data_IF_218567816652
#
_entry.id   IF_218567816652
#
_cell.length_a   1.000
_cell.length_b   1.000
_cell.length_c   1.000
_cell.angle_alpha   90.00
_cell.angle_beta   90.00
_cell.angle_gamma   90.00
#
_symmetry.space_group_name_H-M   'P 1'
#
loop_
_entity.id
_entity.type
_entity.pdbx_description
1 polymer ?
#
# COMPACT_ATOMS: atom_id res chain seq x y z
N UNK A 1 -25.34 26.53 -8.29
CA UNK A 1 -23.90 25.76 -7.36
C UNK A 1 -23.56 24.73 -8.17
N UNK A 2 -21.93 24.83 -8.58
CA UNK A 2 -21.26 23.86 -9.03
C UNK A 2 -20.18 22.95 -7.84
N UNK A 3 -20.76 21.75 -7.85
CA UNK A 3 -19.88 20.46 -6.58
C UNK A 3 -19.38 19.89 -7.73
N UNK A 4 -18.10 19.32 -6.96
CA UNK A 4 -17.22 18.24 -7.71
C UNK A 4 -16.96 16.87 -6.80
N UNK A 5 -16.84 15.52 -7.14
CA UNK A 5 -16.52 14.91 -6.31
C UNK A 5 -15.27 14.69 -6.03
N UNK A 6 -14.83 13.57 -4.75
CA UNK A 6 -13.38 13.51 -4.91
C UNK A 6 -12.54 13.16 -5.40
N UNK A 7 -11.49 14.09 -5.81
CA UNK A 7 -10.17 13.01 -6.60
C UNK A 7 -9.67 11.81 -6.83
N UNK A 8 -9.61 11.59 -5.14
CA UNK A 8 -8.38 10.65 -4.77
C UNK A 8 -9.32 9.65 -3.87
N UNK A 9 -10.38 9.76 -4.09
CA UNK A 9 -10.54 8.27 -3.48
C UNK A 9 -11.05 6.92 -4.52
N UNK A 10 -9.88 7.13 -5.40
CA UNK A 10 -9.55 5.95 -6.43
C UNK A 10 -7.81 5.20 -5.80
N UNK A 11 -9.13 3.45 -6.24
CA UNK A 11 -8.10 2.48 -5.57
C UNK A 11 -6.22 3.14 -6.07
N UNK A 12 -6.69 2.93 -7.21
CA UNK A 12 -5.16 3.48 -7.75
C UNK A 12 -4.34 4.56 -6.99
N UNK A 13 -4.96 5.48 -6.03
CA UNK A 13 -4.27 6.45 -5.50
C UNK A 13 -3.60 5.73 -4.39
N UNK A 14 -4.36 4.71 -3.80
CA UNK A 14 -3.43 4.26 -2.75
C UNK A 14 -2.14 3.76 -3.39
N UNK A 15 -1.94 3.22 -4.24
CA UNK A 15 -0.50 2.65 -4.65
C UNK A 15 0.33 3.83 -5.00
N UNK A 16 -0.25 4.98 -5.31
CA UNK A 16 1.14 6.36 -5.56
C UNK A 16 1.56 6.73 -4.51
N UNK A 17 3.48 6.87 -4.74
CA UNK A 17 4.68 7.14 -3.90
C UNK A 17 4.81 5.90 -3.11
N UNK A 18 4.55 4.67 -3.25
CA UNK A 18 5.05 3.56 -2.95
C UNK A 18 6.69 3.42 -2.46
N UNK A 19 6.78 3.21 -1.32
CA UNK A 19 8.64 3.27 -1.05
C UNK A 19 8.57 3.08 0.74
N UNK A 20 9.53 2.62 0.99
CA UNK A 20 9.80 2.83 2.69
C UNK A 20 9.36 3.80 3.34
N UNK A 21 8.48 3.63 4.62
CA UNK A 21 7.79 4.22 5.58
C UNK A 21 7.21 5.38 5.27
N UNK A 22 6.29 5.00 3.88
CA UNK A 22 4.92 5.61 3.37
C UNK A 22 3.87 5.20 3.30
N UNK A 23 3.54 4.01 3.90
CA UNK A 23 2.72 3.30 4.71
C UNK A 23 1.68 3.25 3.27
N UNK A 24 2.04 3.23 1.92
CA UNK A 24 1.07 2.82 0.59
C UNK A 24 1.09 1.53 0.60
N UNK A 25 -0.29 1.24 -0.34
CA UNK A 25 -0.74 0.24 -0.56
C UNK A 25 -0.15 -0.59 -1.49
N UNK A 26 0.89 -2.16 -1.19
CA UNK A 26 1.46 -2.47 -2.26
C UNK A 26 0.71 -2.79 -2.83
N UNK A 27 1.26 -3.08 -4.16
CA UNK A 27 0.43 -3.75 -5.70
C UNK A 27 1.00 -4.82 -6.07
N UNK A 28 0.09 -6.10 -5.95
CA UNK A 28 -0.33 -6.86 -5.31
C UNK A 28 -1.67 -7.88 -5.99
N UNK A 29 -1.64 -8.90 -7.19
CA UNK A 29 -2.45 -9.56 -7.84
C UNK A 29 -3.74 -10.32 -6.60
N UNK A 30 -2.78 -11.19 -5.79
CA UNK A 30 -3.05 -12.40 -4.54
C UNK A 30 -3.11 -11.95 -3.74
N UNK A 31 -4.04 -11.81 -2.80
CA UNK A 31 -3.77 -11.70 -1.13
C UNK A 31 -3.56 -12.85 -0.05
N UNK A 32 -3.21 -12.95 0.76
CA UNK A 32 -2.54 -14.17 1.69
C UNK A 32 -1.59 -13.84 2.39
N UNK A 33 -1.15 -14.77 3.21
CA UNK A 33 -0.43 -14.82 4.04
C UNK A 33 1.41 -15.14 3.22
N UNK A 34 1.45 -15.44 2.26
CA UNK A 34 2.37 -15.63 1.70
C UNK A 34 2.42 -15.16 0.54
N UNK A 35 2.30 -13.66 0.24
CA UNK A 35 2.11 -12.98 -0.87
C UNK A 35 2.46 -11.34 -0.06
N UNK A 36 3.79 -11.19 -0.28
CA UNK A 36 4.48 -9.61 0.71
C UNK A 36 4.32 -9.61 2.14
N UNK A 37 3.99 -10.27 2.68
CA UNK A 37 4.05 -10.21 3.93
C UNK A 37 5.47 -10.47 4.91
N UNK A 38 6.12 -10.95 4.60
CA UNK A 38 7.18 -11.94 5.15
C UNK A 38 8.43 -11.03 5.58
N UNK A 39 9.69 -10.90 4.89
CA UNK A 39 10.74 -10.08 5.12
C UNK A 39 10.22 -8.75 4.41
N UNK A 40 10.79 -7.38 5.13
CA UNK A 40 10.70 -6.29 5.18
C UNK A 40 9.63 -5.73 5.62
N UNK A 41 8.07 -6.67 6.64
CA UNK A 41 7.10 -6.26 6.77
C UNK A 41 7.10 -6.52 7.84
N UNK A 42 7.75 -6.98 8.83
CA UNK A 42 7.44 -7.44 10.50
C UNK A 42 9.32 -7.45 10.88
N UNK A 43 9.43 -7.52 12.39
CA UNK A 43 10.74 -7.22 12.88
C UNK A 43 11.25 -8.69 12.93
N UNK A 44 10.37 -9.58 13.42
CA UNK A 44 10.85 -11.09 13.26
C UNK A 44 11.36 -11.47 11.99
N UNK A 45 11.66 -10.74 10.80
CA UNK A 45 12.01 -11.73 9.73
C UNK A 45 13.15 -10.58 8.91
N UNK A 46 14.21 -10.26 9.63
CA UNK A 46 15.26 -9.51 8.99
C UNK A 46 14.94 -8.03 9.88
N UNK A 47 14.09 -7.12 8.78
CA UNK A 47 13.73 -5.66 9.32
C UNK A 47 11.94 -5.25 8.93
N UNK A 48 11.74 -4.23 9.44
CA UNK A 48 10.06 -3.40 9.64
C UNK A 48 10.53 -2.41 9.08
N UNK A 49 9.55 -2.47 7.42
CA UNK A 49 9.31 -0.77 7.01
C UNK A 49 8.09 -0.37 6.96
#
# INVERSE_FOLDING_TARGET
LLLRGPKNSREAVKHFGMGPHKHKKPKVESKGRKFEKARGRRASRGFKV
#
